data_IF_538079792378
#
_entry.id   IF_538079792378
#
_cell.length_a   1.000
_cell.length_b   1.000
_cell.length_c   1.000
_cell.angle_alpha   90.00
_cell.angle_beta   90.00
_cell.angle_gamma   90.00
#
_symmetry.space_group_name_H-M   'P 1'
#
loop_
_entity.id
_entity.type
_entity.pdbx_description
1 polymer ?
#
# COMPACT_ATOMS: atom_id res chain seq x y z
N UNK A 1 21.52 27.34 -46.08
CA UNK A 1 20.81 28.19 -44.67
C UNK A 1 19.50 27.08 -44.50
N UNK A 2 18.55 27.38 -45.54
CA UNK A 2 16.93 26.85 -44.96
C UNK A 2 17.15 25.05 -44.17
N UNK A 3 18.06 24.11 -45.21
CA UNK A 3 17.66 22.80 -44.92
C UNK A 3 18.85 22.44 -43.63
N UNK A 4 19.47 23.42 -42.81
CA UNK A 4 20.17 23.36 -41.47
C UNK A 4 19.42 24.11 -40.46
N UNK A 5 18.62 25.13 -40.73
CA UNK A 5 17.58 25.37 -39.73
C UNK A 5 16.36 24.51 -39.15
N UNK A 6 16.11 23.93 -40.45
CA UNK A 6 15.15 22.87 -40.02
C UNK A 6 15.86 21.51 -39.52
N UNK A 7 16.91 20.93 -39.82
CA UNK A 7 17.63 20.30 -38.82
C UNK A 7 17.96 20.25 -37.40
N UNK A 8 18.16 21.51 -37.05
CA UNK A 8 18.33 21.94 -35.72
C UNK A 8 17.39 22.09 -35.03
N UNK A 9 16.29 22.59 -35.92
CA UNK A 9 15.09 22.68 -35.05
C UNK A 9 14.38 21.28 -34.70
N UNK A 10 14.78 20.10 -35.37
CA UNK A 10 14.15 18.95 -35.38
C UNK A 10 15.14 17.96 -34.33
N UNK A 11 16.39 18.72 -33.83
CA UNK A 11 17.38 17.91 -33.30
C UNK A 11 16.84 18.52 -31.68
N UNK A 12 16.67 20.01 -31.87
CA UNK A 12 16.61 21.24 -30.56
C UNK A 12 15.28 19.87 -30.01
N UNK A 13 13.74 20.18 -31.02
CA UNK A 13 12.74 19.27 -30.78
C UNK A 13 13.09 18.14 -30.05
N UNK A 14 13.81 17.41 -30.26
CA UNK A 14 14.25 16.00 -29.71
C UNK A 14 14.78 16.28 -28.77
N UNK A 15 16.00 16.91 -28.32
CA UNK A 15 16.14 17.24 -26.97
C UNK A 15 15.69 17.31 -26.31
N UNK A 16 14.74 18.16 -25.95
CA UNK A 16 13.54 18.87 -25.54
C UNK A 16 12.61 17.72 -24.91
N UNK A 17 12.27 16.92 -25.96
CA UNK A 17 11.21 15.63 -25.62
C UNK A 17 12.06 14.82 -25.00
N UNK A 18 13.46 14.47 -25.26
CA UNK A 18 13.84 13.85 -23.97
C UNK A 18 14.12 14.31 -22.99
N UNK A 19 14.82 15.84 -22.38
CA UNK A 19 14.13 16.13 -21.49
C UNK A 19 13.52 16.11 -20.41
N UNK A 20 11.89 16.19 -21.33
CA UNK A 20 10.68 16.27 -20.50
C UNK A 20 10.44 14.53 -20.57
N UNK A 21 10.89 13.72 -20.75
CA UNK A 21 10.68 11.68 -20.24
C UNK A 21 11.68 11.67 -19.53
N UNK A 22 12.59 11.98 -19.56
CA UNK A 22 13.89 11.73 -18.37
C UNK A 22 13.22 12.01 -16.99
N UNK A 23 12.62 13.20 -16.28
CA UNK A 23 12.33 13.09 -15.21
C UNK A 23 10.62 12.87 -15.15
N UNK A 24 10.04 11.89 -16.00
CA UNK A 24 8.62 11.36 -16.02
C UNK A 24 9.01 10.03 -14.95
N UNK A 25 8.22 10.35 -14.04
CA UNK A 25 8.16 9.28 -13.46
C UNK A 25 6.61 8.34 -13.07
N UNK A 26 6.56 7.50 -13.31
CA UNK A 26 5.16 6.30 -12.61
C UNK A 26 4.96 5.87 -11.39
N UNK A 27 3.74 6.27 -10.74
CA UNK A 27 3.51 6.22 -9.51
C UNK A 27 2.40 4.78 -9.20
N UNK A 28 2.06 4.69 -8.30
CA UNK A 28 1.44 3.15 -8.38
C UNK A 28 0.14 3.76 -6.81
N UNK A 29 0.97 4.67 -5.87
CA UNK A 29 -0.02 4.99 -4.94
C UNK A 29 -0.94 6.06 -5.25
N UNK A 30 -1.67 6.64 -4.68
CA UNK A 30 -2.73 7.84 -4.49
C UNK A 30 -1.84 9.12 -4.62
N UNK A 31 -1.01 9.13 -4.20
CA UNK A 31 -0.74 11.17 -4.23
C UNK A 31 0.95 10.82 -4.34
N UNK A 32 1.57 9.69 -4.79
CA UNK A 32 3.18 9.77 -4.65
C UNK A 32 3.98 9.03 -4.06
N UNK A 33 3.40 8.50 -2.78
CA UNK A 33 3.92 8.18 -1.76
C UNK A 33 5.25 7.08 -1.84
N UNK A 34 4.62 6.07 -3.11
CA UNK A 34 5.50 5.21 -3.30
C UNK A 34 6.91 6.10 -3.86
N UNK A 35 6.81 6.90 -4.54
CA UNK A 35 8.06 8.06 -4.70
C UNK A 35 9.03 8.15 -4.33
N UNK A 36 8.52 8.72 -3.03
CA UNK A 36 9.07 9.25 -1.59
C UNK A 36 9.53 8.34 -1.26
N UNK A 37 8.85 6.89 -0.95
CA UNK A 37 9.02 6.01 -0.15
C UNK A 37 10.66 4.85 -0.48
N UNK A 38 10.28 5.22 -2.28
CA UNK A 38 11.70 4.72 -3.02
C UNK A 38 12.65 5.86 -2.99
N UNK A 39 12.55 6.70 -3.05
CA UNK A 39 13.48 7.96 -2.83
C UNK A 39 14.44 7.61 -1.18
N UNK A 40 13.65 7.49 -0.39
CA UNK A 40 14.59 7.60 0.84
C UNK A 40 14.95 6.20 1.18
N UNK A 41 14.52 4.91 0.54
CA UNK A 41 15.49 4.10 0.46
C UNK A 41 16.85 3.72 -0.43
N UNK A 42 16.45 4.05 -1.88
CA UNK A 42 17.95 4.56 -2.23
C UNK A 42 18.77 6.08 -1.65
N UNK A 43 18.44 6.57 -0.67
CA UNK A 43 19.07 7.54 -0.11
C UNK A 43 19.95 7.10 1.05
N UNK A 44 19.23 5.60 1.58
CA UNK A 44 19.67 4.71 2.55
C UNK A 44 20.55 3.99 2.13
N UNK A 45 21.02 3.58 0.65
CA UNK A 45 21.39 2.26 -0.10
C UNK A 45 20.57 0.69 -0.04
N UNK A 46 19.55 1.16 0.67
CA UNK A 46 18.60 -0.08 0.28
C UNK A 46 18.08 0.08 -0.81
N UNK A 47 18.46 -0.97 -1.77
CA UNK A 47 17.87 -1.44 -3.30
C UNK A 47 16.63 -2.39 -3.28
N UNK A 48 16.43 -2.87 -2.00
CA UNK A 48 15.31 -4.29 -2.53
C UNK A 48 14.70 -4.15 -0.80
N UNK A 49 14.07 -3.15 -0.34
CA UNK A 49 13.46 -3.05 0.95
C UNK A 49 12.68 -4.48 1.24
N UNK A 50 12.36 -5.19 2.11
CA UNK A 50 11.01 -5.50 2.56
C UNK A 50 9.68 -4.95 2.59
N UNK A 51 8.84 -5.67 3.13
CA UNK A 51 7.45 -4.58 3.36
C UNK A 51 6.33 -5.31 3.82
N UNK A 52 5.71 -4.88 4.76
CA UNK A 52 4.51 -5.40 5.00
C UNK A 52 3.14 -3.94 4.68
N UNK A 53 2.73 -4.20 3.82
CA UNK A 53 1.32 -3.90 3.44
C UNK A 53 -0.29 -3.82 4.05
N UNK A 54 -0.54 -3.52 5.01
CA UNK A 54 -1.22 -3.95 5.80
C UNK A 54 -2.93 -2.61 5.10
N UNK A 55 -3.62 -3.72 4.94
CA UNK A 55 -4.96 -2.88 4.12
C UNK A 55 -4.55 -2.72 2.59
N UNK A 56 -3.76 -3.83 2.15
CA UNK A 56 -2.78 -3.52 0.48
C UNK A 56 -4.03 -3.55 -0.70
N UNK A 57 -5.08 -3.83 -0.62
CA UNK A 57 -6.58 -2.89 -1.73
C UNK A 57 -6.56 -3.80 -2.85
N UNK A 58 -5.45 -3.03 -3.71
CA UNK A 58 -5.21 -3.72 -4.94
C UNK A 58 -3.98 -4.01 -5.50
N UNK A 59 -3.42 -4.87 -6.59
CA UNK A 59 -1.78 -5.45 -6.46
C UNK A 59 -1.61 -3.82 -6.87
N UNK A 60 -1.72 -3.13 -8.21
CA UNK A 60 -0.74 -1.85 -8.56
C UNK A 60 -1.80 -0.95 -8.71
N UNK A 61 -3.22 -0.49 -8.39
CA UNK A 61 -4.01 0.81 -7.78
C UNK A 61 -4.15 1.26 -6.61
N UNK A 62 -3.77 2.23 -6.41
CA UNK A 62 -3.90 3.04 -4.84
C UNK A 62 -2.86 1.85 -4.10
N UNK A 63 -1.60 1.71 -4.11
CA UNK A 63 -0.40 0.80 -3.63
C UNK A 63 1.02 1.25 -3.30
N UNK A 64 0.98 1.55 -2.18
CA UNK A 64 1.80 2.16 -1.66
C UNK A 64 3.59 1.03 -2.21
N UNK A 65 3.25 -0.12 -2.20
CA UNK A 65 4.53 -1.04 -2.32
C UNK A 65 4.76 -2.05 -3.77
N UNK A 66 3.72 -1.61 -4.31
CA UNK A 66 3.49 -1.97 -6.05
C UNK A 66 4.97 -1.81 -6.69
N UNK A 67 5.63 -0.37 -6.41
CA UNK A 67 6.62 0.02 -7.19
C UNK A 67 7.58 -0.48 -6.59
N UNK A 68 7.88 -0.80 -5.26
CA UNK A 68 8.77 -2.20 -5.10
C UNK A 68 8.96 -3.64 -5.03
N UNK A 69 7.49 -4.16 -5.45
CA UNK A 69 7.51 -5.19 -6.04
C UNK A 69 8.36 -4.89 -7.43
N UNK A 70 7.88 -4.20 -7.75
CA UNK A 70 8.41 -4.31 -9.71
C UNK A 70 10.12 -4.20 -9.40
N UNK A 71 10.68 -3.38 -8.57
CA UNK A 71 11.79 -3.19 -8.68
C UNK A 71 12.66 -4.09 -7.89
N UNK A 72 11.66 -5.47 -7.53
CA UNK A 72 12.36 -6.69 -7.18
C UNK A 72 12.58 -6.76 -5.49
N UNK A 73 11.96 -5.93 -4.27
CA UNK A 73 12.02 -6.13 -3.28
C UNK A 73 10.34 -7.30 -3.16
N UNK A 74 10.01 -7.73 -1.38
CA UNK A 74 9.45 -8.78 -1.77
C UNK A 74 8.97 -8.79 -0.34
N UNK A 75 7.66 -8.59 0.09
CA UNK A 75 7.12 -8.48 1.42
C UNK A 75 6.19 -9.06 1.60
N UNK A 76 4.55 -8.80 2.77
CA UNK A 76 3.72 -9.11 2.94
C UNK A 76 2.79 -8.28 2.45
N UNK A 77 1.35 -8.93 1.51
CA UNK A 77 -0.13 -7.96 1.89
C UNK A 77 -0.80 -8.92 2.94
N UNK A 78 -1.70 -8.05 3.35
CA UNK A 78 -2.47 -8.10 4.05
C UNK A 78 -3.75 -7.63 3.50
N UNK A 79 -4.85 -8.22 3.17
CA UNK A 79 -6.05 -7.59 2.37
C UNK A 79 -7.41 -8.39 3.10
N UNK A 80 -8.17 -7.86 3.81
CA UNK A 80 -9.43 -8.25 4.47
C UNK A 80 -10.83 -9.02 3.60
N UNK A 81 -10.77 -7.94 2.18
CA UNK A 81 -11.95 -8.38 1.32
C UNK A 81 -11.29 -9.37 0.49
N UNK A 82 -11.74 -10.91 0.48
CA UNK A 82 -11.46 -11.85 -0.20
C UNK A 82 -11.32 -11.62 -2.11
N UNK A 83 -12.46 -10.50 -2.55
CA UNK A 83 -12.09 -10.40 -4.08
C UNK A 83 -10.86 -9.39 -4.40
N UNK A 84 -10.43 -8.70 -3.17
CA UNK A 84 -9.42 -7.91 -3.37
C UNK A 84 -8.15 -8.70 -3.23
N UNK A 85 -8.40 -9.71 -2.33
CA UNK A 85 -7.02 -10.69 -1.72
C UNK A 85 -6.54 -11.08 -2.79
N UNK A 86 -7.97 -11.94 -3.94
CA UNK A 86 -7.61 -12.61 -5.11
C UNK A 86 -7.44 -12.20 -5.98
N UNK A 87 -7.55 -10.71 -5.88
CA UNK A 87 -6.23 -9.71 -7.23
C UNK A 87 -5.02 -9.99 -6.95
N UNK A 88 -4.64 -9.91 -5.69
CA UNK A 88 -3.50 -9.18 -4.90
C UNK A 88 -2.71 -10.91 -5.47
N UNK A 89 -3.45 -11.86 -4.95
CA UNK A 89 -2.56 -12.76 -4.80
C UNK A 89 -2.17 -13.69 -5.92
N UNK A 90 -3.05 -13.27 -7.03
CA UNK A 90 -2.80 -13.72 -8.84
C UNK A 90 -1.53 -12.74 -9.30
N UNK A 91 -2.05 -11.78 -9.45
CA UNK A 91 -0.96 -10.67 -9.31
C UNK A 91 0.34 -10.49 -8.71
N UNK A 92 0.71 -10.51 -7.71
CA UNK A 92 1.62 -10.54 -6.79
C UNK A 92 2.13 -11.73 -5.67
N UNK A 93 2.73 -12.97 -7.25
CA UNK A 93 2.59 -14.25 -6.50
C UNK A 93 3.96 -14.38 -5.72
N UNK A 94 4.73 -13.49 -5.60
CA UNK A 94 6.22 -13.81 -5.19
C UNK A 94 6.08 -12.78 -4.13
N UNK A 95 5.40 -12.58 -3.38
CA UNK A 95 5.10 -11.92 -1.99
C UNK A 95 4.53 -13.06 -1.28
N UNK A 96 3.86 -12.74 0.02
CA UNK A 96 3.05 -13.64 0.97
C UNK A 96 2.30 -12.93 1.08
N UNK A 97 0.94 -13.21 0.12
CA UNK A 97 -0.56 -12.66 0.51
C UNK A 97 -1.31 -13.26 1.81
N UNK A 98 -1.96 -12.72 2.69
CA UNK A 98 -2.90 -12.94 3.53
C UNK A 98 -4.68 -12.41 3.43
N UNK A 99 -5.43 -13.21 3.46
CA UNK A 99 -6.93 -12.84 3.55
C UNK A 99 -7.28 -12.65 4.61
N UNK A 100 -7.14 -11.83 5.27
CA UNK A 100 -6.75 -11.31 7.03
C UNK A 100 -6.99 -9.99 7.45
N UNK A 101 -7.91 -9.22 8.18
CA UNK A 101 -7.36 -8.22 9.28
C UNK A 101 -6.49 -8.04 10.29
N UNK A 102 -6.10 -7.05 10.78
CA UNK A 102 -4.89 -6.99 11.48
C UNK A 102 -5.89 -5.87 12.56
N UNK A 103 -5.62 -6.20 13.86
CA UNK A 103 -6.31 -5.37 14.95
C UNK A 103 -5.33 -5.55 16.36
N UNK A 104 -5.67 -4.93 17.11
CA UNK A 104 -5.29 -5.33 18.45
C UNK A 104 -5.84 -6.86 19.33
N UNK A 105 -6.69 -7.35 19.07
CA UNK A 105 -7.08 -8.50 19.18
C UNK A 105 -7.19 -9.53 18.19
N UNK A 106 -6.73 -11.20 18.64
CA UNK A 106 -7.23 -11.95 17.94
C UNK A 106 -8.69 -12.64 17.70
N UNK A 107 -8.87 -12.55 16.44
CA UNK A 107 -10.49 -13.41 16.38
C UNK A 107 -10.86 -13.03 14.70
N UNK A 108 -12.62 -13.09 15.08
CA UNK A 108 -13.14 -13.09 14.12
C UNK A 108 -14.23 -11.40 14.28
N UNK A 109 -13.98 -11.43 13.35
CA UNK A 109 -14.66 -9.60 13.35
C UNK A 109 -15.64 -9.45 12.05
N UNK A 110 -16.69 -8.77 12.29
CA UNK A 110 -17.44 -7.94 10.94
C UNK A 110 -16.54 -7.16 10.29
N UNK A 111 -16.85 -7.37 9.20
CA UNK A 111 -15.95 -6.58 8.18
C UNK A 111 -16.94 -6.15 7.21
N UNK A 112 -17.10 -4.41 6.64
CA UNK A 112 -18.11 -4.52 6.34
C UNK A 112 -17.50 -3.65 5.13
N UNK A 113 -18.11 -4.32 3.65
CA UNK A 113 -17.89 -4.10 2.29
C UNK A 113 -18.69 -3.16 1.73
N UNK A 114 -18.31 -1.34 1.71
CA UNK A 114 -19.19 -0.47 0.95
C UNK A 114 -19.10 -0.86 -0.60
N UNK A 115 -20.05 -0.21 -1.07
CA UNK A 115 -20.02 0.08 -2.69
C UNK A 115 -18.85 1.02 -3.28
N UNK A 116 -17.60 1.12 -2.51
CA UNK A 116 -16.82 1.56 -2.60
C UNK A 116 -15.61 1.25 -1.66
N UNK A 117 -15.08 0.44 -2.67
CA UNK A 117 -14.11 -0.07 -1.95
C UNK A 117 -12.75 0.23 -1.31
N UNK A 118 -12.40 1.49 -1.45
CA UNK A 118 -11.73 2.16 -0.59
C UNK A 118 -12.03 2.58 0.87
N UNK A 119 -13.44 2.24 1.27
CA UNK A 119 -14.14 2.64 2.52
C UNK A 119 -15.05 1.32 3.28
N UNK A 120 -14.07 -0.09 2.59
CA UNK A 120 -14.47 -0.77 3.09
C UNK A 120 -13.66 -0.90 4.47
N UNK A 121 -14.25 -1.25 5.97
CA UNK A 121 -13.51 -1.23 6.90
C UNK A 121 -14.57 -2.05 8.62
N UNK A 122 -13.48 -2.42 8.89
CA UNK A 122 -14.10 -2.97 10.27
C UNK A 122 -15.04 -2.51 11.28
N UNK A 123 -14.93 -0.74 11.43
CA UNK A 123 -15.59 -0.10 12.39
C UNK A 123 -17.12 -0.10 11.97
N UNK A 124 -17.76 -0.30 12.89
CA UNK A 124 -19.61 -0.12 12.05
C UNK A 124 -19.85 1.37 12.49
N UNK A 125 -19.53 2.25 12.91
CA UNK A 125 -19.45 3.45 13.30
C UNK A 125 -18.95 4.04 11.90
N UNK A 126 -18.03 3.60 10.98
CA UNK A 126 -17.80 4.72 9.76
C UNK A 126 -18.36 3.84 8.76
N UNK A 127 -18.83 2.77 9.10
CA UNK A 127 -19.89 2.35 7.83
C UNK A 127 -20.89 2.76 7.95
N UNK A 128 -21.69 3.06 9.43
CA UNK A 128 -23.31 3.77 9.41
C UNK A 128 -22.95 5.40 8.87
N UNK A 129 -21.81 5.80 9.19
CA UNK A 129 -21.15 7.26 8.67
C UNK A 129 -21.51 7.41 7.40
N UNK A 130 -20.64 6.86 6.79
CA UNK A 130 -20.97 6.70 5.55
C UNK A 130 -22.05 6.36 4.65
N UNK A 131 -22.89 5.45 5.05
CA UNK A 131 -23.78 4.62 4.78
C UNK A 131 -24.99 6.61 4.83
N UNK A 132 -24.74 7.47 6.15
CA UNK A 132 -25.48 8.78 5.74
C UNK A 132 -25.33 9.95 4.96
N UNK A 133 -24.11 9.28 3.86
CA UNK A 133 -23.35 10.60 3.21
C UNK A 133 -24.34 10.53 1.30
N UNK A 134 -25.14 9.80 1.64
CA UNK A 134 -25.55 9.39 0.48
C UNK A 134 -25.54 8.54 -0.31
N UNK A 135 -24.57 8.49 -0.87
CA UNK A 135 -24.14 7.43 -1.98
C UNK A 135 -23.34 6.22 -1.65
N UNK A 136 -23.16 6.24 -0.77
CA UNK A 136 -22.27 5.30 -0.02
C UNK A 136 -23.32 3.83 0.95
N UNK A 137 -22.91 2.91 0.26
CA UNK A 137 -23.77 1.77 1.00
C UNK A 137 -22.99 0.67 1.69
N UNK A 138 -23.25 -0.04 2.72
CA UNK A 138 -22.47 -1.25 3.16
C UNK A 138 -23.54 -2.25 2.22
N UNK A 139 -22.85 -2.90 1.27
CA UNK A 139 -23.18 -4.08 0.49
C UNK A 139 -23.36 -5.75 1.04
N UNK A 140 -22.88 -5.53 2.18
CA UNK A 140 -22.23 -7.08 2.45
C UNK A 140 -21.27 -6.82 3.77
N UNK A 141 -21.75 -7.79 5.10
CA UNK A 141 -20.99 -7.69 6.25
C UNK A 141 -20.57 -9.31 6.28
N UNK A 142 -19.44 -9.41 6.31
CA UNK A 142 -18.73 -10.75 6.48
C UNK A 142 -18.09 -10.99 7.48
N UNK A 143 -17.68 -11.93 7.79
CA UNK A 143 -17.06 -12.57 9.03
C UNK A 143 -15.61 -12.86 8.62
N UNK A 144 -14.48 -11.91 9.03
CA UNK A 144 -12.95 -11.95 8.72
C UNK A 144 -12.39 -12.29 10.03
N UNK A 145 -11.03 -13.16 9.54
CA UNK A 145 -10.27 -13.55 10.75
C UNK A 145 -8.92 -11.91 11.00
N UNK A 146 -8.87 -11.92 12.12
CA UNK A 146 -8.29 -10.90 12.47
C UNK A 146 -7.08 -10.91 13.36
N UNK A 147 -6.03 -10.62 12.78
CA UNK A 147 -4.57 -11.48 13.71
C UNK A 147 -3.86 -10.11 14.39
N UNK A 148 -3.15 -10.29 15.59
CA UNK A 148 -2.59 -9.45 15.45
C UNK A 148 -1.37 -8.90 14.84
N UNK A 149 -0.54 -7.63 15.09
CA UNK A 149 0.86 -7.49 14.31
C UNK A 149 1.80 -8.30 14.97
N UNK A 150 1.87 -8.43 16.00
CA UNK A 150 2.60 -9.19 16.88
C UNK A 150 2.81 -10.62 16.26
N UNK A 151 1.40 -11.14 16.20
CA UNK A 151 1.47 -12.86 15.37
C UNK A 151 1.98 -12.66 14.40
N UNK A 152 1.85 -11.85 13.27
CA UNK A 152 2.09 -11.50 11.61
C UNK A 152 3.49 -11.38 11.68
N UNK A 153 3.86 -10.68 12.58
CA UNK A 153 5.59 -10.63 12.69
C UNK A 153 6.17 -11.60 13.13
N UNK A 154 5.79 -12.46 14.53
CA UNK A 154 6.25 -13.89 14.99
C UNK A 154 6.46 -14.42 13.62
N UNK A 155 5.31 -15.20 12.76
CA UNK A 155 5.11 -16.21 12.04
C UNK A 155 5.82 -15.98 10.42
N UNK A 156 6.28 -14.42 10.28
CA UNK A 156 6.30 -14.25 8.88
C UNK A 156 8.20 -13.77 9.10
N UNK A 157 8.42 -12.75 10.38
CA UNK A 157 9.46 -11.66 9.62
C UNK A 157 10.43 -12.04 11.17
N UNK A 158 10.18 -13.22 11.67
CA UNK A 158 11.22 -13.95 13.38
C UNK A 158 11.16 -12.49 13.96
N UNK A 159 9.69 -12.20 14.28
CA UNK A 159 9.35 -10.85 15.47
C UNK A 159 10.69 -9.58 14.74
N UNK A 160 10.90 -9.27 14.06
CA UNK A 160 11.32 -8.51 13.17
C UNK A 160 10.56 -7.83 12.66
N UNK A 161 10.55 -6.29 12.12
CA UNK A 161 10.03 -5.38 11.39
C UNK A 161 10.63 -5.79 10.11
N UNK A 162 10.10 -5.56 8.95
CA UNK A 162 10.54 -5.40 7.82
C UNK A 162 11.26 -3.95 7.77
N UNK A 163 11.95 -3.43 6.56
CA UNK A 163 12.15 -2.50 6.14
C UNK A 163 11.19 -1.43 6.34
N UNK A 164 10.30 -1.89 5.44
CA UNK A 164 8.57 -0.56 5.27
C UNK A 164 7.32 -0.80 5.79
N UNK A 165 6.65 -0.25 6.30
CA UNK A 165 5.16 -0.78 6.64
C UNK A 165 4.41 0.60 6.13
N UNK A 166 3.28 -0.35 5.22
CA UNK A 166 2.68 0.57 4.74
C UNK A 166 1.06 0.27 5.55
N UNK A 167 0.69 1.29 5.85
CA UNK A 167 -0.68 0.84 6.77
C UNK A 167 -2.04 1.98 6.45
N UNK A 168 -3.00 1.24 6.29
CA UNK A 168 -4.23 1.80 5.39
C UNK A 168 -5.74 1.09 5.67
N UNK A 169 -5.98 1.12 6.70
CA UNK A 169 -6.83 0.27 7.37
C UNK A 169 -8.79 0.73 8.01
N UNK A 170 -8.54 1.86 7.57
CA UNK A 170 -9.58 2.88 7.89
C UNK A 170 -10.24 2.65 9.12
N UNK A 171 -9.51 3.35 9.92
CA UNK A 171 -10.17 3.50 11.34
C UNK A 171 -9.29 2.56 12.50
N UNK A 172 -8.90 1.84 12.00
CA UNK A 172 -7.67 1.20 12.91
C UNK A 172 -6.31 1.42 12.99
N UNK A 173 -5.85 2.61 12.49
CA UNK A 173 -4.16 2.82 12.33
C UNK A 173 -3.69 2.97 12.99
N UNK A 174 -4.67 4.07 14.23
CA UNK A 174 -3.62 4.73 15.51
C UNK A 174 -3.30 3.50 16.91
N UNK A 175 -4.76 2.41 16.59
CA UNK A 175 -4.61 1.44 17.12
C UNK A 175 -3.50 0.29 17.21
N UNK A 176 -3.31 0.32 16.00
CA UNK A 176 -2.08 -1.25 15.17
C UNK A 176 -0.40 -0.09 15.73
N UNK A 177 -0.50 1.18 15.19
CA UNK A 177 1.01 1.90 15.31
C UNK A 177 0.92 1.92 16.88
N UNK A 178 0.38 2.62 17.62
CA UNK A 178 0.13 2.69 18.84
C UNK A 178 1.06 0.94 20.00
N UNK A 179 0.48 -0.21 19.10
CA UNK A 179 0.95 -1.46 19.81
C UNK A 179 2.09 -2.39 19.19
N UNK A 180 2.76 -0.91 18.83
CA UNK A 180 4.26 -1.43 18.25
C UNK A 180 5.41 -0.84 19.29
N UNK A 181 5.96 -1.83 19.24
CA UNK A 181 7.28 -1.77 20.86
C UNK A 181 8.25 -1.70 19.63
N UNK A 182 8.40 -0.21 19.91
CA UNK A 182 9.68 0.22 19.19
C UNK A 182 10.96 0.32 19.90
N UNK A 183 11.12 -0.28 20.94
CA UNK A 183 11.93 -0.63 21.51
C UNK A 183 13.01 -1.93 21.15
N UNK A 184 11.91 -2.42 20.63
CA UNK A 184 12.08 -4.10 20.29
C UNK A 184 12.57 -4.20 19.04
N UNK A 185 12.01 -3.61 18.23
CA UNK A 185 12.05 -3.54 16.65
C UNK A 185 11.16 -2.32 16.12
N UNK A 186 11.59 -1.93 14.79
CA UNK A 186 10.27 -0.93 14.29
C UNK A 186 10.66 -1.00 12.18
N UNK A 187 9.99 -0.40 11.69
CA UNK A 187 10.37 -0.73 10.93
C UNK A 187 11.13 0.85 10.33
N UNK A 188 12.17 0.88 8.91
CA UNK A 188 12.88 1.70 8.82
C UNK A 188 12.01 3.49 7.68
N UNK A 189 11.02 2.80 7.73
CA UNK A 189 10.03 3.62 6.97
C UNK A 189 8.52 3.48 7.23
N UNK A 190 7.59 4.21 7.92
CA UNK A 190 5.91 4.23 7.93
C UNK A 190 5.41 4.74 6.89
N UNK A 191 4.37 4.48 6.17
CA UNK A 191 3.29 5.25 5.24
C UNK A 191 2.36 4.69 6.13
N UNK A 192 1.21 5.81 6.71
CA UNK A 192 0.06 5.83 7.04
C UNK A 192 -0.90 6.72 6.69
N UNK A 193 -1.89 6.12 6.74
CA UNK A 193 -3.11 7.23 6.11
C UNK A 193 -3.65 8.07 7.64
N UNK A 194 -3.74 9.37 7.31
CA UNK A 194 -4.03 10.37 8.43
C UNK A 194 -5.11 10.94 8.23
N UNK A 195 -6.36 10.43 8.87
CA UNK A 195 -7.92 11.37 8.45
C UNK A 195 -7.45 12.48 9.38
#
# INVERSE_FOLDING_TARGET
MYIIKKILKVILGKILYLQKTIYKKASYSQSGEDLIVKFVFNSLGIKKPSYLDIGAHQPYYISNTALLYQNGSRGINIEPDPSLFALINRARRKDVNLNCGVGDIEGVMDFYVINTSTLNTFSKVEAESYSKQGDYKVIKTIPVLVKTLDSILNEHFNRKFPDFLSLDVEGMDEAIIKSIDYKSSCPTVICIETI
#
